data_IF_636238891550
#
_entry.id   IF_636238891550
#
_cell.length_a   1.000
_cell.length_b   1.000
_cell.length_c   1.000
_cell.angle_alpha   90.00
_cell.angle_beta   90.00
_cell.angle_gamma   90.00
#
_symmetry.space_group_name_H-M   'P 1'
#
loop_
_entity.id
_entity.type
_entity.pdbx_description
1 polymer ?
#
# COMPACT_ATOMS: atom_id res chain seq x y z
N UNK A 1 -9.31 25.58 -2.53
CA UNK A 1 -8.94 24.49 -2.30
C UNK A 1 -9.70 23.14 -2.90
N UNK A 2 -9.39 22.15 -3.70
CA UNK A 2 -9.88 20.94 -3.36
C UNK A 2 -9.72 19.57 -2.97
N UNK A 3 -10.38 19.24 -2.14
CA UNK A 3 -10.04 18.36 -1.39
C UNK A 3 -9.81 16.96 -1.64
N UNK A 4 -8.80 16.36 -1.34
CA UNK A 4 -8.46 14.66 -2.13
C UNK A 4 -9.78 13.77 -2.68
N UNK A 5 -10.36 13.86 -1.59
CA UNK A 5 -12.10 12.80 -1.12
C UNK A 5 -13.68 13.40 -1.41
N UNK A 6 -14.02 12.90 -1.19
CA UNK A 6 -15.19 13.33 -0.99
C UNK A 6 -16.18 14.66 -2.00
N UNK A 7 -15.47 15.36 -2.77
CA UNK A 7 -15.28 16.32 -3.29
C UNK A 7 -15.93 17.12 -2.75
N UNK A 8 -15.12 17.31 -1.52
CA UNK A 8 -14.93 18.68 -0.78
C UNK A 8 -14.32 19.30 -0.93
N UNK A 9 -14.26 20.52 -0.55
CA UNK A 9 -13.40 22.06 -0.91
C UNK A 9 -13.15 22.64 0.16
N UNK A 10 -12.50 23.48 0.15
CA UNK A 10 -12.03 24.18 1.11
C UNK A 10 -11.25 25.73 0.81
N UNK A 11 -11.72 26.70 1.38
CA UNK A 11 -10.81 27.68 1.07
C UNK A 11 -10.94 28.42 2.41
N UNK A 12 -9.86 29.01 2.80
CA UNK A 12 -9.47 29.69 4.26
C UNK A 12 -8.52 31.32 3.65
N UNK A 13 -8.69 32.43 4.97
CA UNK A 13 -7.81 33.25 4.97
C UNK A 13 -7.11 33.34 6.03
N UNK A 14 -5.70 33.53 6.17
CA UNK A 14 -4.92 33.32 7.71
C UNK A 14 -4.66 34.68 7.53
N UNK A 15 -5.15 35.61 8.78
CA UNK A 15 -4.72 36.48 9.55
C UNK A 15 -3.55 36.66 10.40
N UNK A 16 -2.46 36.73 9.77
CA UNK A 16 -1.01 36.83 10.41
C UNK A 16 -0.86 37.54 11.97
N UNK A 17 -1.35 38.64 11.59
CA UNK A 17 -1.25 39.82 12.56
C UNK A 17 -2.29 39.11 13.99
N UNK A 18 -3.28 38.62 14.28
CA UNK A 18 -3.74 38.39 15.53
C UNK A 18 -4.09 37.04 15.42
N UNK A 19 -3.30 35.88 14.40
CA UNK A 19 -3.43 34.42 14.32
C UNK A 19 -4.95 33.82 14.25
N UNK A 20 -5.69 34.55 13.65
CA UNK A 20 -7.14 34.12 13.47
C UNK A 20 -7.19 33.64 11.73
N UNK A 21 -7.71 32.65 12.00
CA UNK A 21 -8.11 32.02 10.51
C UNK A 21 -9.49 31.53 10.06
N UNK A 22 -10.03 32.37 8.95
CA UNK A 22 -11.23 32.26 8.54
C UNK A 22 -11.50 30.98 7.70
N UNK A 23 -12.05 30.31 7.65
CA UNK A 23 -12.59 29.11 6.77
C UNK A 23 -13.81 29.00 6.59
N UNK A 24 -14.09 28.29 5.19
CA UNK A 24 -15.00 28.04 4.94
C UNK A 24 -14.62 26.21 4.10
N UNK A 25 -15.54 25.65 4.32
CA UNK A 25 -15.57 24.31 3.99
C UNK A 25 -16.90 24.18 3.55
N UNK A 26 -16.97 23.45 1.92
CA UNK A 26 -17.80 22.68 1.09
C UNK A 26 -18.16 21.29 1.39
N UNK A 27 -18.91 21.09 1.62
CA UNK A 27 -19.18 19.12 1.60
C UNK A 27 -20.58 18.88 1.13
N UNK A 28 -21.08 17.26 0.72
CA UNK A 28 -22.07 17.16 0.16
C UNK A 28 -22.82 16.24 1.37
N UNK A 29 -24.15 16.36 1.48
CA UNK A 29 -24.82 15.10 2.36
C UNK A 29 -24.92 13.92 1.40
N UNK A 30 -24.70 13.20 1.82
CA UNK A 30 -25.15 11.44 1.60
C UNK A 30 -26.14 10.78 2.02
N UNK A 31 -27.31 11.28 2.90
CA UNK A 31 -28.57 11.00 2.73
C UNK A 31 -29.40 12.41 3.70
N UNK A 32 -30.88 12.56 3.58
CA UNK A 32 -31.45 13.09 4.47
C UNK A 32 -31.49 13.68 5.85
N UNK A 33 -30.92 12.62 6.07
CA UNK A 33 -30.76 12.38 7.34
C UNK A 33 -29.95 12.46 8.14
N UNK A 34 -28.43 12.89 6.99
CA UNK A 34 -27.32 12.54 7.13
C UNK A 34 -26.42 13.85 8.06
N UNK A 35 -25.50 13.58 8.30
CA UNK A 35 -24.17 14.58 9.06
C UNK A 35 -23.19 15.46 7.89
N UNK A 36 -22.70 15.93 7.77
CA UNK A 36 -21.39 16.58 6.98
C UNK A 36 -20.66 17.57 8.10
N UNK A 37 -19.10 17.08 8.33
CA UNK A 37 -18.64 17.51 9.22
C UNK A 37 -16.90 18.10 9.04
N UNK A 38 -16.64 19.16 9.56
CA UNK A 38 -15.30 19.34 9.24
C UNK A 38 -14.14 19.84 10.86
N UNK A 39 -13.10 19.50 10.79
CA UNK A 39 -11.99 19.74 11.72
C UNK A 39 -10.77 19.99 11.68
N UNK A 40 -10.01 20.62 12.85
CA UNK A 40 -8.79 20.46 13.06
C UNK A 40 -8.41 19.62 13.92
N UNK A 41 -7.38 19.07 14.16
CA UNK A 41 -7.07 18.48 14.77
C UNK A 41 -5.09 19.05 15.11
N UNK A 42 -4.95 19.33 16.60
CA UNK A 42 -3.43 19.85 16.93
C UNK A 42 -2.82 19.56 17.21
N UNK A 43 -2.77 18.39 16.83
CA UNK A 43 -1.46 16.90 16.86
C UNK A 43 -0.97 16.10 15.46
N UNK A 44 -1.83 15.87 14.69
CA UNK A 44 -2.37 15.14 13.74
C UNK A 44 -3.19 14.75 12.48
N UNK A 45 -2.64 14.59 11.92
CA UNK A 45 -3.96 14.75 10.39
C UNK A 45 -4.39 12.91 10.57
N UNK A 46 -5.19 13.14 11.64
CA UNK A 46 -6.05 12.30 12.25
C UNK A 46 -7.73 12.02 12.51
N UNK A 47 -8.73 11.16 12.51
CA UNK A 47 -10.18 11.55 13.36
C UNK A 47 -10.15 11.67 14.92
N UNK A 48 -9.08 10.81 15.49
CA UNK A 48 -8.85 10.85 16.63
C UNK A 48 -8.49 12.10 17.27
N UNK A 49 -8.61 13.21 18.09
CA UNK A 49 -8.39 14.38 18.30
C UNK A 49 -8.58 15.54 18.03
N UNK A 50 -9.37 15.54 16.47
CA UNK A 50 -10.19 16.43 15.89
C UNK A 50 -11.38 17.19 16.82
N UNK A 51 -11.02 18.31 16.75
CA UNK A 51 -12.30 19.59 17.27
C UNK A 51 -13.05 19.78 15.54
N UNK A 52 -14.00 19.15 16.12
CA UNK A 52 -14.88 19.27 14.38
C UNK A 52 -16.32 20.16 14.74
N UNK A 53 -16.98 20.75 13.90
CA UNK A 53 -17.99 21.39 13.18
C UNK A 53 -18.71 20.56 12.55
N UNK A 54 -20.20 19.89 13.19
CA UNK A 54 -20.60 19.05 12.06
C UNK A 54 -21.71 19.45 11.90
N UNK A 55 -22.42 19.72 10.81
CA UNK A 55 -23.80 20.12 10.25
C UNK A 55 -24.66 19.21 9.84
N UNK A 56 -25.83 19.39 10.50
CA UNK A 56 -27.24 18.17 10.28
C UNK A 56 -28.42 19.07 10.27
N UNK A 57 -29.82 17.62 9.78
CA UNK A 57 -31.11 18.47 10.37
C UNK A 57 -31.24 18.53 11.71
N UNK A 58 -31.99 19.21 12.48
CA UNK A 58 -31.89 19.33 13.68
C UNK A 58 -33.18 17.79 13.85
N UNK A 59 -33.06 17.12 14.79
CA UNK A 59 -34.44 16.27 15.01
C UNK A 59 -35.92 16.66 15.23
N UNK A 60 -35.86 17.63 15.73
CA UNK A 60 -37.08 17.91 16.18
C UNK A 60 -37.76 18.96 15.26
N UNK A 61 -36.90 20.00 14.38
CA UNK A 61 -37.40 20.79 13.51
C UNK A 61 -37.31 20.97 12.14
N UNK A 62 -36.07 19.37 11.77
CA UNK A 62 -35.36 19.77 10.52
C UNK A 62 -34.53 20.75 9.64
N UNK A 63 -34.79 22.03 10.65
CA UNK A 63 -33.28 23.20 10.50
C UNK A 63 -32.21 22.33 10.68
N UNK A 64 -31.52 22.93 9.43
CA UNK A 64 -29.80 22.94 9.70
C UNK A 64 -29.16 23.67 10.57
N UNK A 65 -28.43 22.88 11.88
CA UNK A 65 -27.55 23.04 12.83
C UNK A 65 -26.17 22.69 13.22
N UNK A 66 -25.49 23.45 13.57
CA UNK A 66 -23.98 23.39 13.32
C UNK A 66 -23.62 23.25 15.52
N UNK A 67 -23.15 22.26 15.03
CA UNK A 67 -22.29 21.91 16.63
C UNK A 67 -21.00 21.54 16.17
N UNK A 68 -20.58 22.22 17.64
CA UNK A 68 -18.93 21.36 18.18
C UNK A 68 -19.17 20.12 19.11
N UNK A 69 -17.88 19.45 18.36
CA UNK A 69 -17.94 17.78 19.07
C UNK A 69 -16.31 18.04 19.04
N UNK A 70 -15.67 17.47 20.25
CA UNK A 70 -13.96 16.99 20.37
C UNK A 70 -14.57 15.28 20.05
N UNK A 71 -13.57 14.76 19.12
CA UNK A 71 -13.67 13.67 18.52
C UNK A 71 -12.28 12.65 19.54
N UNK A 72 -12.81 11.93 20.74
CA UNK A 72 -11.67 11.34 21.26
C UNK A 72 -11.57 9.69 20.66
N UNK A 73 -10.72 8.57 21.49
CA UNK A 73 -10.51 7.52 20.76
C UNK A 73 -12.31 6.56 21.06
N UNK A 74 -12.96 7.20 21.88
CA UNK A 74 -13.82 6.43 21.38
C UNK A 74 -14.90 6.62 20.74
N UNK A 75 -14.79 7.30 19.64
CA UNK A 75 -15.28 7.55 18.51
C UNK A 75 -15.41 6.65 17.83
N UNK A 76 -14.42 5.35 17.90
CA UNK A 76 -13.67 4.43 16.36
C UNK A 76 -14.77 3.34 16.80
N UNK A 77 -15.49 3.02 17.99
CA UNK A 77 -16.17 1.85 18.07
C UNK A 77 -17.61 2.03 18.92
N UNK A 78 -18.02 3.48 18.76
CA UNK A 78 -19.25 3.92 18.72
C UNK A 78 -19.63 3.70 20.11
N UNK A 79 -19.17 3.10 21.23
CA UNK A 79 -19.53 2.56 22.34
C UNK A 79 -20.40 3.47 23.32
N UNK A 80 -20.66 4.54 23.10
CA UNK A 80 -21.45 5.80 23.78
C UNK A 80 -21.70 6.93 22.38
N UNK A 81 -22.83 7.71 23.01
CA UNK A 81 -23.26 8.90 21.89
C UNK A 81 -22.03 9.40 21.77
N UNK A 82 -22.03 10.52 20.86
CA UNK A 82 -20.86 11.15 21.05
C UNK A 82 -21.69 12.53 21.40
N UNK A 83 -21.35 13.16 22.00
CA UNK A 83 -22.07 14.81 22.83
C UNK A 83 -21.48 16.24 22.33
N UNK A 84 -22.00 16.78 22.04
CA UNK A 84 -21.58 18.13 21.90
C UNK A 84 -21.01 18.91 22.94
N UNK A 85 -19.99 19.09 22.63
CA UNK A 85 -19.24 20.37 23.66
C UNK A 85 -18.83 21.54 23.33
N UNK A 86 -17.92 22.74 23.78
CA UNK A 86 -17.26 23.59 23.61
C UNK A 86 -15.97 23.19 23.05
N UNK A 87 -15.47 23.31 22.25
CA UNK A 87 -13.82 23.08 21.65
C UNK A 87 -12.54 23.35 22.66
N UNK A 88 -12.31 22.44 23.33
CA UNK A 88 -11.08 22.91 23.72
C UNK A 88 -9.57 23.00 22.91
N UNK A 89 -8.66 23.50 23.23
CA UNK A 89 -7.02 24.52 22.27
C UNK A 89 -7.24 24.89 21.46
N UNK A 90 -8.66 25.25 20.52
CA UNK A 90 -8.75 26.41 19.62
C UNK A 90 -10.29 26.87 20.03
N UNK A 91 -9.87 27.97 19.91
CA UNK A 91 -10.61 29.52 20.43
C UNK A 91 -11.97 29.36 18.74
N UNK A 92 -12.88 28.93 19.08
CA UNK A 92 -14.02 29.16 17.95
C UNK A 92 -14.58 30.50 18.28
N UNK A 93 -14.50 32.01 17.55
CA UNK A 93 -14.71 32.84 17.22
C UNK A 93 -16.21 33.18 16.72
N UNK A 94 -16.23 32.44 15.97
CA UNK A 94 -18.02 32.32 15.26
C UNK A 94 -17.63 31.22 14.35
N UNK A 95 -18.91 30.97 13.98
CA UNK A 95 -19.28 30.14 13.00
C UNK A 95 -20.70 29.49 12.26
N UNK A 96 -20.69 29.75 11.48
CA UNK A 96 -22.58 29.34 10.85
C UNK A 96 -22.12 28.11 9.97
N UNK A 97 -23.76 27.36 9.38
CA UNK A 97 -23.55 26.62 8.07
C UNK A 97 -24.88 27.11 7.89
N UNK A 98 -25.20 26.80 5.93
CA UNK A 98 -25.50 27.32 5.39
C UNK A 98 -25.94 26.23 3.75
N UNK A 99 -26.76 26.07 3.58
CA UNK A 99 -27.24 25.05 2.53
C UNK A 99 -26.96 26.19 0.76
N UNK A 100 -26.19 25.50 0.34
CA UNK A 100 -26.08 25.69 -1.26
C UNK A 100 -27.59 25.87 -1.86
N UNK A 101 -27.81 27.46 -2.35
CA UNK A 101 -28.87 27.27 -2.92
C UNK A 101 -29.63 28.11 -1.84
N UNK A 102 -29.57 28.85 -0.61
CA UNK A 102 -29.76 29.27 0.33
C UNK A 102 -31.04 28.84 0.97
N UNK A 103 -31.92 29.78 1.15
CA UNK A 103 -33.14 29.69 2.59
C UNK A 103 -34.26 28.46 1.97
N UNK A 104 -34.16 28.49 0.85
CA UNK A 104 -34.98 27.51 -0.03
C UNK A 104 -34.47 25.67 0.03
N UNK A 105 -33.65 25.85 0.07
CA UNK A 105 -32.70 24.11 0.15
C UNK A 105 -33.46 23.39 1.07
N UNK A 106 -33.19 22.18 0.60
CA UNK A 106 -33.69 20.86 1.03
C UNK A 106 -32.72 19.84 1.53
N UNK A 107 -32.44 19.37 2.40
CA UNK A 107 -31.75 18.36 2.98
C UNK A 107 -31.67 17.35 2.22
N UNK A 108 -31.22 16.54 1.24
CA UNK A 108 -31.17 15.42 0.13
C UNK A 108 -29.71 14.62 0.01
N UNK A 109 -30.07 14.00 -0.60
CA UNK A 109 -28.58 12.87 -0.71
C UNK A 109 -28.06 13.88 -2.17
N UNK A 110 -26.41 14.83 -2.38
CA UNK A 110 -26.22 14.90 -3.12
C UNK A 110 -26.35 16.84 -2.70
N UNK A 111 -27.11 16.98 -1.13
CA UNK A 111 -27.39 18.34 -1.14
C UNK A 111 -26.17 18.87 -0.85
N UNK A 112 -25.68 20.22 -1.50
CA UNK A 112 -24.28 20.77 -0.72
C UNK A 112 -24.47 21.57 0.52
N UNK A 113 -23.39 21.77 0.91
CA UNK A 113 -23.15 22.75 2.35
C UNK A 113 -22.23 23.40 2.47
N UNK A 114 -21.96 24.29 2.92
CA UNK A 114 -21.12 25.81 3.13
C UNK A 114 -21.12 25.92 4.92
N UNK A 115 -20.43 25.75 5.63
CA UNK A 115 -19.86 25.92 6.97
C UNK A 115 -18.57 26.49 7.08
N UNK A 116 -19.20 27.47 7.78
CA UNK A 116 -18.05 28.91 7.83
C UNK A 116 -17.62 28.84 9.31
N UNK A 117 -16.24 28.70 9.59
CA UNK A 117 -15.83 29.39 10.75
C UNK A 117 -14.71 30.31 11.29
N UNK A 118 -14.55 31.14 11.86
CA UNK A 118 -13.70 31.97 12.33
C UNK A 118 -12.61 31.11 13.43
N UNK A 119 -11.61 30.81 13.25
CA UNK A 119 -10.96 30.60 14.60
C UNK A 119 -9.24 31.28 15.02
N UNK A 120 -9.52 31.41 15.78
CA UNK A 120 -8.25 31.66 16.38
C UNK A 120 -6.77 30.65 16.86
N UNK A 121 -6.01 30.53 16.65
CA UNK A 121 -5.13 29.84 16.52
C UNK A 121 -4.06 29.97 17.27
N UNK A 122 -3.38 29.09 17.55
CA UNK A 122 -2.06 29.20 19.04
C UNK A 122 -1.10 29.80 18.04
N UNK A 123 -0.27 31.19 18.81
CA UNK A 123 0.52 31.81 17.81
C UNK A 123 1.96 30.88 17.76
N UNK A 124 2.19 30.79 16.18
CA UNK A 124 3.42 30.25 15.74
C UNK A 124 3.35 28.80 15.21
N UNK A 125 1.66 28.06 15.23
CA UNK A 125 1.46 27.59 14.11
C UNK A 125 1.57 27.89 12.69
N UNK A 126 2.31 27.54 11.81
CA UNK A 126 1.55 27.79 10.48
C UNK A 126 0.96 26.29 9.74
N UNK A 127 1.15 25.44 9.82
CA UNK A 127 0.37 23.75 9.71
C UNK A 127 -0.49 23.64 10.34
N UNK A 128 -1.80 23.65 9.74
CA UNK A 128 -3.01 22.61 10.11
C UNK A 128 -3.62 21.77 9.75
N UNK A 129 -3.77 20.55 10.54
CA UNK A 129 -4.43 19.06 10.32
C UNK A 129 -5.66 19.41 9.84
N UNK A 130 -6.56 19.16 8.77
CA UNK A 130 -8.24 19.49 8.69
C UNK A 130 -8.24 17.82 8.52
N UNK A 131 -9.51 17.68 9.12
CA UNK A 131 -10.24 16.11 9.04
C UNK A 131 -11.30 16.73 8.48
N UNK A 132 -12.41 16.06 7.37
CA UNK A 132 -13.75 16.61 6.78
C UNK A 132 -14.36 14.84 6.91
N UNK A 133 -15.16 14.52 7.07
CA UNK A 133 -16.64 13.77 6.67
C UNK A 133 -17.54 13.80 6.61
N UNK A 134 -18.20 12.56 5.97
CA UNK A 134 -19.95 12.57 6.19
C UNK A 134 -20.57 11.43 6.48
N UNK A 135 -21.98 11.68 7.09
CA UNK A 135 -22.23 10.12 7.71
C UNK A 135 -23.69 10.10 6.95
N UNK A 136 -24.40 9.06 7.63
CA UNK A 136 -25.88 8.52 6.86
C UNK A 136 -26.73 9.18 7.72
N UNK A 137 -26.40 9.16 8.64
CA UNK A 137 -28.01 9.48 10.09
C UNK A 137 -27.34 10.34 11.29
N UNK A 138 -28.04 10.84 11.81
CA UNK A 138 -28.02 11.72 13.12
C UNK A 138 -28.96 10.84 14.13
N UNK A 139 -28.06 10.13 15.61
CA UNK A 139 -28.72 9.65 16.55
C UNK A 139 -29.38 10.96 17.93
N UNK A 140 -30.58 11.21 17.63
CA UNK A 140 -30.95 12.72 18.38
C UNK A 140 -30.07 13.74 17.94
N UNK A 141 -28.83 14.19 18.93
CA UNK A 141 -27.99 15.00 18.71
C UNK A 141 -26.45 14.56 18.47
N UNK A 142 -26.30 12.99 18.33
CA UNK A 142 -25.05 12.03 18.41
C UNK A 142 -25.11 11.84 16.67
N UNK A 143 -24.26 12.31 15.91
CA UNK A 143 -23.48 11.87 14.48
C UNK A 143 -23.33 10.52 14.82
N UNK A 144 -23.37 9.11 13.43
CA UNK A 144 -23.13 8.47 13.89
C UNK A 144 -21.99 8.10 12.54
N UNK A 145 -21.31 6.68 13.11
CA UNK A 145 -19.99 6.74 12.22
C UNK A 145 -20.32 6.54 10.99
N UNK A 146 -19.63 7.52 9.97
CA UNK A 146 -19.33 7.67 8.72
C UNK A 146 -18.66 6.00 7.67
N UNK A 147 -19.42 6.32 6.52
CA UNK A 147 -18.39 4.83 5.77
C UNK A 147 -17.21 5.02 5.84
N UNK A 148 -16.56 3.95 6.16
CA UNK A 148 -15.37 3.80 5.91
C UNK A 148 -14.82 3.31 4.91
N UNK A 149 -15.13 3.43 3.82
CA UNK A 149 -14.27 3.25 2.50
C UNK A 149 -12.97 4.07 2.47
N UNK A 150 -12.15 3.89 1.48
CA UNK A 150 -10.97 4.16 1.58
C UNK A 150 -10.89 5.51 1.17
N UNK A 151 -11.78 6.31 0.43
CA UNK A 151 -12.07 7.43 0.14
C UNK A 151 -12.36 8.19 1.64
N UNK A 152 -13.28 7.44 2.42
CA UNK A 152 -13.91 7.99 3.76
C UNK A 152 -12.38 8.07 4.60
N UNK A 153 -11.98 6.85 4.90
CA UNK A 153 -10.57 7.15 5.43
C UNK A 153 -9.33 7.61 5.05
N UNK A 154 -9.72 8.42 4.18
CA UNK A 154 -8.60 9.33 3.54
C UNK A 154 -8.71 10.54 3.54
N UNK A 155 -10.12 11.09 4.33
CA UNK A 155 -10.38 12.25 4.39
C UNK A 155 -9.71 13.26 5.49
N UNK A 156 -8.24 13.45 5.49
CA UNK A 156 -7.68 14.30 6.19
C UNK A 156 -6.74 14.42 5.59
N UNK A 157 -5.94 16.26 5.68
CA UNK A 157 -4.69 16.41 5.41
C UNK A 157 -3.83 17.54 6.12
N UNK A 158 -2.98 17.88 5.64
CA UNK A 158 -1.88 18.76 6.50
C UNK A 158 -1.75 19.65 5.58
N UNK A 159 -2.35 21.28 5.99
CA UNK A 159 -2.08 22.36 5.24
C UNK A 159 -1.21 23.62 5.79
N UNK A 160 -0.21 24.17 4.88
CA UNK A 160 0.78 24.87 5.55
C UNK A 160 0.13 26.40 5.00
N UNK A 161 -0.26 27.48 6.03
CA UNK A 161 -1.46 28.17 5.88
C UNK A 161 -0.35 29.14 5.37
N UNK A 162 0.74 29.60 5.22
CA UNK A 162 1.71 30.02 4.57
C UNK A 162 2.03 30.25 2.80
N UNK A 163 2.44 28.96 2.80
CA UNK A 163 2.21 28.14 1.18
C UNK A 163 1.35 28.35 0.49
N UNK A 164 0.04 27.99 1.38
CA UNK A 164 -0.98 27.58 0.44
C UNK A 164 -0.94 26.02 -0.03
N UNK A 165 0.09 25.25 0.15
CA UNK A 165 0.79 23.88 -0.42
C UNK A 165 0.43 23.40 0.66
N UNK A 166 -0.47 22.13 0.35
CA UNK A 166 -0.55 20.77 0.86
C UNK A 166 0.38 19.92 0.97
N UNK A 167 1.77 19.86 2.04
CA UNK A 167 2.63 19.31 1.59
C UNK A 167 2.81 17.41 1.97
N UNK A 168 2.12 17.15 3.31
CA UNK A 168 1.82 15.65 3.42
C UNK A 168 1.74 14.45 2.03
N UNK A 169 0.53 14.93 1.46
CA UNK A 169 0.28 14.35 -0.07
C UNK A 169 1.15 13.78 -0.45
N UNK A 170 2.05 14.72 -1.42
CA UNK A 170 3.16 14.47 -2.22
C UNK A 170 4.49 14.13 -1.86
N UNK A 171 4.60 13.64 -0.35
CA UNK A 171 5.55 12.93 0.21
C UNK A 171 4.74 11.14 0.27
N UNK A 172 3.79 11.37 0.94
CA UNK A 172 3.51 9.73 1.15
C UNK A 172 3.26 9.11 -0.45
N UNK A 173 2.76 9.95 -1.51
CA UNK A 173 2.11 9.69 -2.49
C UNK A 173 3.65 9.14 -3.51
N UNK A 174 4.68 9.64 -3.04
CA UNK A 174 6.13 9.48 -3.67
C UNK A 174 6.99 8.24 -2.63
N UNK A 175 6.69 8.40 -1.25
CA UNK A 175 6.82 6.57 -1.16
C UNK A 175 5.98 5.61 -1.11
N UNK A 176 4.62 5.97 -1.67
CA UNK A 176 3.62 4.57 -1.61
C UNK A 176 4.60 4.64 -3.36
N UNK A 177 4.96 4.94 -4.34
CA UNK A 177 5.39 4.71 -5.45
C UNK A 177 6.69 4.39 -5.34
N UNK A 178 7.73 4.32 -4.45
CA UNK A 178 8.73 4.28 -3.98
C UNK A 178 8.46 2.57 -3.36
N UNK A 179 7.90 2.55 -2.96
CA UNK A 179 7.25 1.11 -1.92
C UNK A 179 7.09 0.26 -3.28
N UNK A 180 6.17 0.38 -4.07
CA UNK A 180 5.70 -0.31 -5.37
C UNK A 180 6.39 -0.85 -6.28
N UNK A 181 7.70 0.05 -6.82
CA UNK A 181 8.56 0.34 -7.49
C UNK A 181 9.64 -1.11 -7.16
N UNK A 182 10.37 -0.64 -5.69
CA UNK A 182 10.70 -1.62 -5.34
C UNK A 182 10.67 -2.61 -4.79
N UNK A 183 9.56 -3.38 -4.28
CA UNK A 183 8.64 -4.34 -4.82
C UNK A 183 8.53 -5.14 -5.96
N UNK A 184 8.42 -4.11 -6.63
CA UNK A 184 7.95 -4.93 -7.88
C UNK A 184 8.94 -5.68 -8.84
N UNK A 185 10.34 -4.73 -8.01
CA UNK A 185 11.46 -5.00 -8.71
C UNK A 185 12.05 -5.90 -8.78
N UNK A 186 12.24 -6.37 -6.90
CA UNK A 186 12.68 -7.31 -6.12
C UNK A 186 11.77 -8.57 -6.44
N UNK A 187 10.91 -8.76 -5.55
CA UNK A 187 9.97 -9.78 -5.22
C UNK A 187 9.05 -10.20 -6.71
N UNK A 188 8.79 -9.34 -7.64
CA UNK A 188 7.98 -9.64 -8.30
C UNK A 188 8.60 -9.80 -9.46
N UNK A 189 10.12 -9.43 -10.21
CA UNK A 189 11.06 -10.02 -11.18
C UNK A 189 12.64 -10.52 -10.61
N UNK A 190 12.90 -9.74 -9.77
CA UNK A 190 14.18 -9.88 -10.20
C UNK A 190 14.65 -11.20 -9.24
N UNK A 191 13.68 -11.68 -7.60
CA UNK A 191 14.10 -13.16 -7.48
C UNK A 191 13.48 -14.08 -8.21
N UNK A 192 12.08 -13.73 -8.77
CA UNK A 192 12.06 -15.17 -10.04
C UNK A 192 13.07 -15.47 -10.97
N UNK A 193 13.70 -14.24 -11.85
CA UNK A 193 14.82 -14.49 -12.46
C UNK A 193 15.96 -15.01 -11.89
N UNK A 194 16.20 -15.08 -10.82
CA UNK A 194 17.27 -15.73 -9.83
C UNK A 194 17.05 -17.41 -9.70
N UNK A 195 15.48 -17.29 -9.68
CA UNK A 195 14.94 -19.06 -9.84
C UNK A 195 15.18 -20.09 -11.09
N UNK A 196 15.01 -19.02 -11.91
CA UNK A 196 14.97 -19.25 -13.69
C UNK A 196 16.33 -19.36 -13.87
N UNK A 197 17.31 -18.26 -13.43
CA UNK A 197 18.90 -18.80 -13.83
C UNK A 197 19.33 -20.12 -13.05
N UNK A 198 19.18 -20.68 -11.81
CA UNK A 198 19.62 -21.81 -11.00
C UNK A 198 18.90 -22.81 -11.78
N UNK A 199 17.42 -22.77 -12.30
CA UNK A 199 17.14 -23.83 -13.01
C UNK A 199 17.71 -24.34 -14.67
N UNK A 200 17.85 -23.83 -15.00
CA UNK A 200 18.41 -23.57 -16.33
C UNK A 200 20.05 -23.55 -16.88
N UNK A 201 20.81 -22.29 -16.19
CA UNK A 201 22.00 -22.23 -16.37
C UNK A 201 23.09 -23.76 -15.39
N UNK A 202 22.29 -23.83 -14.60
CA UNK A 202 23.01 -25.31 -13.77
C UNK A 202 23.44 -26.89 -14.87
N UNK A 203 22.72 -26.25 -16.00
CA UNK A 203 22.92 -27.55 -16.99
C UNK A 203 23.77 -27.28 -17.49
N UNK A 204 24.26 -26.36 -17.87
CA UNK A 204 25.54 -25.45 -18.84
C UNK A 204 26.98 -25.84 -18.25
N UNK A 205 27.49 -27.44 -18.58
CA UNK A 205 29.25 -27.31 -17.97
C UNK A 205 29.52 -26.89 -18.43
N UNK A 206 29.83 -25.84 -19.43
CA UNK A 206 30.58 -24.73 -19.60
C UNK A 206 30.40 -23.55 -18.78
N UNK A 207 29.66 -23.35 -17.79
CA UNK A 207 29.60 -22.38 -16.65
C UNK A 207 30.22 -22.78 -15.61
N UNK A 208 30.32 -24.00 -15.14
CA UNK A 208 30.66 -24.34 -14.02
C UNK A 208 29.88 -23.89 -12.99
N UNK A 209 30.91 -23.26 -11.73
CA UNK A 209 29.80 -22.58 -10.68
C UNK A 209 29.50 -21.47 -10.59
N UNK A 210 29.59 -20.92 -12.14
CA UNK A 210 28.89 -19.01 -12.26
C UNK A 210 27.43 -19.02 -12.02
N UNK A 211 26.91 -19.79 -12.63
CA UNK A 211 25.47 -20.12 -12.18
C UNK A 211 25.00 -19.95 -10.71
N UNK A 212 25.92 -20.69 -9.85
CA UNK A 212 25.14 -20.17 -8.32
C UNK A 212 25.75 -19.09 -7.99
N UNK A 213 27.05 -18.60 -8.17
CA UNK A 213 27.06 -17.00 -8.00
C UNK A 213 25.61 -15.71 -8.14
N UNK A 214 25.97 -16.28 -9.82
CA UNK A 214 24.27 -15.29 -10.44
C UNK A 214 23.59 -15.64 -9.38
N UNK A 215 22.84 -16.46 -9.09
CA UNK A 215 21.51 -17.27 -7.84
C UNK A 215 21.70 -16.42 -7.35
N UNK A 216 23.01 -16.92 -6.76
CA UNK A 216 23.56 -16.25 -4.52
C UNK A 216 23.21 -14.42 -4.87
N UNK A 217 23.75 -13.78 -5.91
CA UNK A 217 23.59 -12.49 -6.52
C UNK A 217 22.72 -11.65 -6.36
N UNK A 218 21.84 -12.59 -7.39
CA UNK A 218 20.10 -12.09 -7.76
C UNK A 218 19.22 -12.32 -6.39
N UNK A 219 19.49 -13.38 -5.62
CA UNK A 219 18.99 -13.64 -4.39
C UNK A 219 18.87 -12.67 -3.37
N UNK A 220 20.72 -12.39 -3.05
CA UNK A 220 21.00 -11.55 -1.76
C UNK A 220 20.13 -9.79 -2.26
N UNK A 221 20.82 -9.57 -3.45
CA UNK A 221 20.42 -8.17 -3.66
C UNK A 221 18.62 -8.14 -4.04
N UNK A 222 18.56 -8.83 -4.34
CA UNK A 222 16.80 -8.92 -4.40
C UNK A 222 16.11 -9.07 -3.34
N UNK A 223 16.31 -9.41 -2.38
CA UNK A 223 16.12 -9.61 -0.96
C UNK A 223 16.31 -8.17 0.20
N UNK A 224 17.55 -8.01 -0.20
CA UNK A 224 17.93 -6.63 0.40
C UNK A 224 17.14 -5.33 -0.19
N UNK A 225 16.82 -5.18 -1.55
CA UNK A 225 16.04 -4.20 -2.09
C UNK A 225 14.85 -4.50 -1.75
N UNK A 226 14.03 -5.66 -1.65
CA UNK A 226 12.74 -5.55 -1.09
C UNK A 226 12.70 -5.73 0.71
N UNK A 227 13.47 -5.86 1.02
CA UNK A 227 13.71 -5.71 2.87
C UNK A 227 13.37 -3.96 2.95
N UNK A 228 14.20 -3.08 2.05
CA UNK A 228 14.14 -1.66 2.26
C UNK A 228 12.53 -1.52 1.94
N UNK A 229 11.84 -1.61 0.63
CA UNK A 229 10.86 -1.79 0.36
C UNK A 229 10.06 -2.12 1.37
N UNK A 230 9.91 -3.45 2.17
CA UNK A 230 8.82 -3.54 3.24
C UNK A 230 9.51 -2.62 4.40
N UNK A 231 10.06 -2.11 4.77
CA UNK A 231 10.36 -1.14 5.82
C UNK A 231 9.77 0.46 5.41
N UNK A 232 10.20 0.65 4.24
CA UNK A 232 9.27 2.00 3.82
C UNK A 232 7.67 1.43 3.61
N UNK A 233 7.22 0.02 3.68
CA UNK A 233 5.56 -0.20 3.48
C UNK A 233 5.33 0.14 5.34
N UNK A 234 5.78 -0.59 5.61
CA UNK A 234 5.65 -0.51 7.34
C UNK A 234 5.43 1.00 7.94
N UNK A 235 6.50 1.73 7.21
CA UNK A 235 6.06 3.19 7.75
C UNK A 235 4.78 4.31 7.10
N UNK A 236 4.89 3.73 5.87
CA UNK A 236 3.34 4.16 5.51
C UNK A 236 2.29 3.36 5.75
N UNK A 237 2.07 2.74 6.48
CA UNK A 237 1.45 1.78 7.63
C UNK A 237 1.22 2.98 8.93
N UNK A 238 2.19 2.90 9.09
CA UNK A 238 2.00 4.27 10.53
C UNK A 238 1.77 5.60 10.25
N UNK A 239 1.78 5.74 8.98
CA UNK A 239 1.97 7.16 8.55
C UNK A 239 -0.04 7.18 7.97
N UNK A 240 -0.46 6.50 7.68
CA UNK A 240 -1.85 6.03 7.88
C UNK A 240 -2.50 5.14 8.49
N UNK A 241 -2.71 5.90 9.61
CA UNK A 241 -3.65 5.47 10.49
C UNK A 241 -5.07 5.52 10.39
N UNK A 242 -5.94 4.38 10.05
CA UNK A 242 -7.13 3.71 9.63
C UNK A 242 -7.47 2.75 8.96
N UNK A 243 -6.52 3.26 7.79
CA UNK A 243 -6.47 2.52 6.39
C UNK A 243 -5.51 1.28 6.71
N UNK A 244 -6.22 0.36 6.30
CA UNK A 244 -5.90 -1.00 6.48
C UNK A 244 -6.19 -2.24 5.61
N UNK A 245 -4.76 -2.08 4.80
CA UNK A 245 -4.52 -3.16 3.69
C UNK A 245 -4.16 -4.55 3.62
N UNK A 246 -5.16 -5.21 4.68
CA UNK A 246 -4.48 -6.46 5.18
C UNK A 246 -4.55 -7.47 4.71
N UNK A 247 -4.89 -7.54 3.54
CA UNK A 247 -4.32 -9.03 2.88
C UNK A 247 -2.81 -8.65 2.06
N UNK A 248 -2.35 -7.17 1.62
CA UNK A 248 -1.09 -6.86 1.39
C UNK A 248 -0.30 -6.77 2.14
N UNK A 249 -0.15 -6.23 3.90
CA UNK A 249 0.19 -6.38 4.75
C UNK A 249 0.84 -7.89 5.31
N UNK A 250 -0.31 -9.09 5.70
CA UNK A 250 0.09 -10.34 5.94
C UNK A 250 0.73 -11.01 4.96
N UNK A 251 0.69 -10.44 3.93
CA UNK A 251 1.27 -11.45 2.97
C UNK A 251 2.59 -11.02 2.58
N UNK A 252 3.19 -9.44 2.59
CA UNK A 252 4.08 -8.79 3.05
C UNK A 252 4.91 -9.66 4.27
N UNK A 253 4.58 -9.25 5.02
CA UNK A 253 5.32 -9.88 6.49
C UNK A 253 5.52 -11.25 6.15
N UNK A 254 4.58 -11.97 5.68
CA UNK A 254 5.03 -13.58 5.26
C UNK A 254 5.97 -13.80 4.64
N UNK A 255 6.16 -13.28 3.33
CA UNK A 255 6.93 -12.81 2.32
C UNK A 255 8.26 -12.56 2.90
N UNK A 256 8.41 -11.77 3.63
CA UNK A 256 9.97 -11.31 4.38
C UNK A 256 10.54 -12.21 5.37
N UNK A 257 9.75 -13.31 6.10
CA UNK A 257 9.91 -14.00 6.96
C UNK A 257 10.91 -15.51 6.12
N UNK A 258 9.36 -15.46 5.04
CA UNK A 258 10.21 -16.77 4.38
C UNK A 258 11.52 -16.36 3.42
N UNK A 259 11.42 -15.21 3.10
CA UNK A 259 12.86 -15.06 2.22
C UNK A 259 14.05 -14.39 3.44
N UNK A 260 13.45 -14.64 4.40
CA UNK A 260 14.85 -14.39 5.73
C UNK A 260 15.49 -15.75 5.80
N UNK A 261 14.03 -16.81 5.81
CA UNK A 261 14.36 -18.16 6.16
C UNK A 261 15.08 -18.58 5.12
N UNK A 262 14.69 -17.93 3.76
CA UNK A 262 15.47 -18.63 2.44
C UNK A 262 16.95 -17.90 2.73
N UNK A 263 17.29 -16.86 2.64
CA UNK A 263 18.63 -16.60 3.02
C UNK A 263 19.63 -17.21 4.16
N UNK A 264 19.02 -17.85 4.88
CA UNK A 264 19.60 -18.48 6.02
C UNK A 264 19.88 -19.92 5.08
N UNK A 265 19.70 -20.51 4.50
CA UNK A 265 20.02 -21.69 3.44
C UNK A 265 21.25 -21.10 2.82
N UNK A 266 22.07 -20.27 2.92
CA UNK A 266 23.40 -20.18 2.21
C UNK A 266 24.39 -20.41 3.73
N UNK A 267 23.93 -20.08 4.79
CA UNK A 267 24.83 -19.87 6.38
C UNK A 267 24.56 -21.77 6.60
N UNK A 268 23.28 -21.90 6.34
CA UNK A 268 23.53 -23.45 7.08
C UNK A 268 23.55 -24.85 5.66
N UNK A 269 23.95 -24.17 4.57
CA UNK A 269 24.14 -25.06 3.79
C UNK A 269 25.51 -26.58 3.86
N UNK A 270 24.70 -27.38 3.46
CA UNK A 270 25.20 -28.44 3.94
C UNK A 270 26.79 -28.92 3.25
N UNK A 271 27.36 -29.72 3.20
CA UNK A 271 28.51 -30.50 2.51
C UNK A 271 27.68 -31.79 1.23
N UNK A 272 27.81 -32.02 0.57
CA UNK A 272 27.51 -32.50 -0.71
C UNK A 272 27.58 -33.71 -0.10
N UNK A 273 28.08 -34.64 0.68
CA UNK A 273 28.05 -35.66 1.69
C UNK A 273 27.64 -36.11 2.96
N UNK A 274 26.86 -35.28 2.97
CA UNK A 274 25.96 -34.72 4.66
C UNK A 274 24.86 -35.30 4.28
N UNK A 275 24.67 -36.36 5.35
CA UNK A 275 22.72 -37.16 4.99
C UNK A 275 21.93 -35.84 4.96
N UNK A 276 22.16 -34.83 5.95
CA UNK A 276 21.32 -33.15 5.80
C UNK A 276 20.89 -32.62 4.49
N UNK A 277 22.01 -32.83 3.72
CA UNK A 277 21.56 -32.37 2.64
C UNK A 277 20.37 -32.46 2.12
N UNK A 278 19.91 -33.83 2.13
CA UNK A 278 18.46 -33.93 1.01
C UNK A 278 17.67 -33.03 1.87
N UNK A 279 17.62 -33.14 3.24
CA UNK A 279 16.23 -31.91 3.96
C UNK A 279 16.69 -30.60 3.83
N UNK A 280 18.02 -30.12 3.17
CA UNK A 280 18.21 -28.61 3.24
C UNK A 280 17.71 -28.00 1.88
N UNK A 281 17.60 -29.27 0.82
CA UNK A 281 17.56 -29.31 -0.88
C UNK A 281 15.38 -29.22 -0.89
N UNK A 282 15.08 -29.95 -0.16
CA UNK A 282 13.37 -30.03 -0.23
C UNK A 282 13.52 -28.37 0.36
N UNK A 283 14.00 -28.25 1.70
CA UNK A 283 13.60 -27.07 1.95
C UNK A 283 13.67 -25.55 1.24
N UNK A 284 15.11 -25.52 1.01
CA UNK A 284 15.51 -24.80 -0.01
C UNK A 284 14.56 -24.97 -1.50
N UNK A 285 13.70 -25.69 -2.01
CA UNK A 285 12.96 -25.55 -3.18
C UNK A 285 11.51 -25.18 -2.74
N UNK A 286 11.24 -25.67 -1.48
CA UNK A 286 10.01 -25.22 -1.29
C UNK A 286 9.32 -24.10 -0.68
N UNK A 287 10.38 -23.64 0.33
CA UNK A 287 10.21 -22.19 0.47
C UNK A 287 10.55 -21.46 -0.22
N UNK A 288 11.62 -21.58 -1.57
CA UNK A 288 11.72 -20.58 -2.62
C UNK A 288 10.48 -20.76 -3.69
N UNK A 289 10.08 -21.26 -3.42
CA UNK A 289 8.86 -21.20 -4.43
C UNK A 289 7.42 -20.80 -3.83
N UNK A 290 7.47 -20.86 -2.72
CA UNK A 290 6.33 -20.04 -2.13
C UNK A 290 6.64 -18.79 -1.93
N UNK A 291 8.17 -18.43 -1.66
CA UNK A 291 8.69 -16.96 -2.09
C UNK A 291 8.06 -16.27 -2.74
N UNK A 292 8.30 -16.94 -4.41
CA UNK A 292 8.00 -16.43 -5.30
C UNK A 292 6.50 -16.25 -5.85
N UNK A 293 5.33 -17.52 -5.12
CA UNK A 293 3.95 -17.07 -5.28
C UNK A 293 3.97 -15.90 -4.49
N UNK A 294 3.98 -16.10 -3.55
CA UNK A 294 3.48 -14.89 -2.41
C UNK A 294 4.06 -13.89 -3.03
N UNK A 295 5.10 -13.57 -3.10
CA UNK A 295 5.42 -12.32 -4.04
C UNK A 295 5.04 -11.55 -4.92
N UNK A 296 4.39 -12.50 -5.86
CA UNK A 296 3.88 -11.57 -7.17
C UNK A 296 2.52 -11.41 -6.88
N UNK A 297 1.88 -12.76 -6.34
CA UNK A 297 0.22 -12.15 -5.19
C UNK A 297 0.42 -10.69 -4.87
N UNK A 298 1.53 -10.78 -3.88
CA UNK A 298 1.28 -9.76 -2.90
C UNK A 298 1.81 -8.28 -3.64
N UNK A 299 2.66 -8.07 -4.68
CA UNK A 299 2.79 -7.42 -6.05
C UNK A 299 1.43 -7.03 -6.52
N UNK A 300 0.65 -7.69 -6.84
CA UNK A 300 -0.90 -7.86 -7.37
C UNK A 300 -1.47 -7.00 -6.31
N UNK A 301 -1.48 -7.58 -5.04
CA UNK A 301 -2.48 -7.14 -3.79
C UNK A 301 -2.07 -5.08 -3.57
N UNK A 302 -0.61 -4.99 -4.20
CA UNK A 302 0.27 -4.01 -3.97
C UNK A 302 -0.55 -2.47 -5.04
N UNK A 303 -0.79 -3.33 -6.56
CA UNK A 303 -1.37 -2.53 -7.14
C UNK A 303 -2.87 -2.08 -7.19
N UNK A 304 -3.81 -3.24 -6.04
CA UNK A 304 -5.33 -3.38 -5.84
C UNK A 304 -5.15 -2.33 -4.58
N UNK A 305 -3.70 -2.10 -3.77
CA UNK A 305 -3.90 -1.01 -2.85
C UNK A 305 -3.79 0.10 -2.88
N UNK A 306 -3.24 0.58 -4.20
CA UNK A 306 -2.95 2.07 -4.69
C UNK A 306 -3.80 2.67 -5.81
N UNK A 307 -5.06 1.62 -6.26
CA UNK A 307 -6.20 2.01 -6.61
C UNK A 307 -5.45 2.23 -8.43
N UNK A 308 -4.31 0.87 -8.92
CA UNK A 308 -3.71 1.43 -9.85
C UNK A 308 -3.99 0.38 -11.13
N UNK A 309 -5.16 0.04 -10.71
CA UNK A 309 -5.72 -1.85 -11.57
C UNK A 309 -5.82 -1.13 -13.04
N UNK A 310 -6.18 0.19 -13.41
CA UNK A 310 -5.86 0.31 -15.02
C UNK A 310 -4.72 1.31 -15.49
N UNK A 311 -3.73 0.89 -14.59
CA UNK A 311 -2.37 1.81 -14.67
C UNK A 311 -1.45 1.11 -15.96
N UNK A 312 -0.50 2.02 -16.63
CA UNK A 312 0.29 1.27 -17.75
C UNK A 312 1.59 0.94 -16.65
N UNK A 313 1.87 1.08 -15.91
CA UNK A 313 2.47 0.27 -14.69
C UNK A 313 2.31 -0.88 -14.40
N UNK A 314 0.71 -1.78 -14.07
CA UNK A 314 0.20 -2.84 -13.95
C UNK A 314 0.35 -3.76 -15.00
N UNK A 315 0.62 -2.95 -16.31
CA UNK A 315 0.43 -3.87 -17.85
C UNK A 315 1.98 -3.93 -18.01
N UNK A 316 3.07 -3.09 -17.73
CA UNK A 316 4.59 -3.84 -17.62
C UNK A 316 4.49 -4.68 -16.88
N UNK A 317 4.31 -4.32 -15.86
CA UNK A 317 4.10 -5.68 -15.09
C UNK A 317 4.12 -7.08 -15.79
N UNK A 318 2.66 -7.13 -15.72
CA UNK A 318 1.96 -8.37 -16.43
C UNK A 318 2.25 -8.46 -17.68
N UNK A 319 2.83 -7.81 -18.74
CA UNK A 319 3.87 -8.01 -19.72
C UNK A 319 5.59 -8.42 -19.35
N UNK A 320 6.05 -7.97 -18.13
CA UNK A 320 7.04 -8.72 -18.13
C UNK A 320 6.87 -10.22 -17.52
N UNK A 321 5.87 -10.25 -16.65
CA UNK A 321 5.91 -11.34 -16.07
C UNK A 321 5.54 -12.99 -16.75
N UNK A 322 4.72 -12.33 -18.07
CA UNK A 322 4.50 -12.93 -18.81
C UNK A 322 5.40 -13.45 -19.95
N UNK A 323 6.34 -12.66 -20.08
CA UNK A 323 7.50 -12.67 -20.78
C UNK A 323 8.27 -14.03 -20.22
N UNK A 324 8.59 -13.40 -18.73
CA UNK A 324 9.40 -14.56 -18.18
C UNK A 324 8.44 -16.17 -18.17
N UNK A 325 7.59 -15.93 -17.99
CA UNK A 325 6.87 -17.59 -18.33
C UNK A 325 7.27 -18.23 -19.13
N UNK A 326 6.76 -17.28 -20.44
CA UNK A 326 7.14 -17.40 -21.83
C UNK A 326 8.27 -18.41 -22.06
N UNK A 327 9.83 -17.65 -21.98
CA UNK A 327 11.09 -17.95 -21.51
C UNK A 327 11.07 -19.18 -20.83
N UNK A 328 10.28 -19.21 -19.78
CA UNK A 328 10.30 -20.38 -18.80
C UNK A 328 9.66 -21.54 -19.38
N UNK A 329 8.55 -21.64 -20.40
CA UNK A 329 7.69 -22.98 -21.13
C UNK A 329 8.99 -23.11 -21.91
N UNK A 330 9.60 -22.02 -22.88
CA UNK A 330 10.59 -22.35 -24.16
C UNK A 330 12.21 -22.84 -23.69
N UNK A 331 12.32 -22.78 -22.74
CA UNK A 331 13.64 -23.18 -21.90
C UNK A 331 13.07 -24.42 -21.37
N UNK A 332 11.88 -25.28 -20.32
CA UNK A 332 11.77 -26.44 -20.43
C UNK A 332 11.32 -27.49 -21.42
N UNK A 333 10.78 -27.25 -22.44
CA UNK A 333 10.73 -27.59 -24.18
C UNK A 333 11.80 -27.75 -24.77
N UNK A 334 12.64 -27.04 -24.23
CA UNK A 334 13.91 -27.58 -25.01
C UNK A 334 14.65 -28.41 -24.29
N UNK A 335 14.81 -27.98 -22.98
CA UNK A 335 15.09 -29.11 -22.23
C UNK A 335 15.26 -30.64 -22.23
N UNK A 336 13.56 -30.74 -22.81
CA UNK A 336 12.60 -31.66 -22.70
C UNK A 336 13.25 -32.51 -24.21
N UNK A 337 13.21 -31.17 -24.89
CA UNK A 337 14.25 -31.78 -26.95
C UNK A 337 15.60 -32.54 -26.54
N UNK A 338 16.23 -31.73 -25.81
CA UNK A 338 17.80 -32.02 -25.32
C UNK A 338 17.79 -33.64 -24.64
N UNK A 339 17.34 -33.65 -23.56
CA UNK A 339 17.09 -34.72 -22.81
C UNK A 339 16.50 -36.06 -23.62
N UNK A 340 15.50 -36.03 -24.83
CA UNK A 340 14.72 -37.47 -26.17
C UNK A 340 16.11 -37.44 -26.43
N UNK A 341 16.77 -36.48 -27.38
CA UNK A 341 17.81 -36.49 -27.66
C UNK A 341 19.16 -37.56 -27.21
N UNK A 342 19.11 -37.15 -26.21
CA UNK A 342 20.29 -38.06 -25.69
C UNK A 342 19.71 -39.19 -25.21
N UNK A 343 18.66 -39.14 -24.82
CA UNK A 343 18.85 -40.56 -24.52
C UNK A 343 18.10 -41.81 -25.90
N UNK A 344 17.81 -41.22 -27.07
CA UNK A 344 18.21 -41.62 -28.20
C UNK A 344 19.50 -41.84 -28.69
N UNK A 345 20.37 -40.74 -28.81
CA UNK A 345 21.78 -41.13 -28.43
C UNK A 345 22.53 -42.58 -27.93
N UNK A 346 22.03 -42.49 -26.74
CA UNK A 346 22.43 -43.60 -25.48
C UNK A 346 21.62 -45.01 -26.37
N UNK A 347 20.40 -45.04 -26.87
CA UNK A 347 20.04 -46.28 -27.05
C UNK A 347 20.84 -46.52 -28.43
N UNK A 348 21.24 -45.89 -29.60
CA UNK A 348 22.11 -45.77 -30.85
C UNK A 348 23.24 -45.89 -30.60
N UNK A 349 24.18 -45.38 -29.43
CA UNK A 349 25.17 -46.20 -28.74
C UNK A 349 24.93 -47.71 -28.14
N UNK A 350 24.02 -47.78 -27.77
CA UNK A 350 23.37 -49.37 -27.30
C UNK A 350 23.61 -50.47 -27.94
N UNK A 351 22.71 -49.87 -29.17
CA UNK A 351 22.54 -51.04 -30.03
C UNK A 351 23.83 -50.82 -31.42
N UNK A 352 24.59 -50.28 -30.80
CA UNK A 352 26.06 -50.29 -31.81
C UNK A 352 26.03 -49.36 -33.31
N UNK A 353 24.59 -48.73 -33.27
CA UNK A 353 25.12 -47.82 -34.61
C UNK A 353 25.94 -46.66 -34.77
N UNK A 354 26.19 -46.41 -33.19
CA UNK A 354 26.99 -45.33 -33.19
C UNK A 354 28.97 -46.05 -32.87
N UNK A 355 29.49 -45.91 -33.48
CA UNK A 355 31.02 -46.12 -32.80
C UNK A 355 31.66 -45.54 -31.32
N UNK A 356 31.82 -45.92 -30.32
CA UNK A 356 32.41 -45.69 -29.25
C UNK A 356 33.80 -44.88 -29.58
N UNK A 357 34.41 -43.92 -29.65
CA UNK A 357 35.52 -43.25 -29.18
C UNK A 357 35.97 -43.49 -28.02
N UNK A 358 36.95 -44.86 -28.55
CA UNK A 358 37.60 -45.28 -27.48
C UNK A 358 38.53 -44.14 -27.24
N UNK A 359 38.95 -43.38 -25.94
CA UNK A 359 40.22 -42.95 -25.54
C UNK A 359 41.20 -43.81 -25.86
N UNK A 360 42.33 -43.82 -26.48
CA UNK A 360 43.45 -44.55 -26.57
C UNK A 360 44.34 -44.00 -25.57
N UNK A 361 44.52 -45.21 -24.29
CA UNK A 361 45.65 -44.86 -23.50
C UNK A 361 47.03 -44.56 -24.27
N UNK A 362 47.32 -43.74 -24.50
CA UNK A 362 49.21 -44.10 -24.69
C UNK A 362 49.81 -44.47 -22.90
N UNK A 363 50.03 -45.45 -23.28
CA UNK A 363 51.43 -46.06 -22.95
C UNK A 363 52.60 -45.37 -23.68
N UNK A 364 53.55 -44.76 -22.44
CA UNK A 364 54.82 -44.83 -22.80
C UNK A 364 55.83 -44.51 -21.39
N UNK A 365 56.76 -45.24 -21.66
CA UNK A 365 57.68 -45.68 -20.77
C UNK A 365 58.35 -44.82 -19.98
#
# INVERSE_FOLDING_TARGET
MTLPTQQASLAWTYHTHNATLDVVFFGSFISPSGWVGWGINPTSAEMTGTRSLIAFPDPNSGQLVLLPYILDPTVKLQKSPLLSRPLDHIHLLSSSATMYGGKLATIHDGAEVEIFASIKLSSNKSKIHIVWNRGVYVQGYSPTIHPTTVNDLSSATTIDLLSGVARHENDLKSLKIIHGVMNAISWGVMLPIGIVTSRYLRHIEALGPTWFYVHAGMQLSGFFIGSIGFAIGMRLGELSPGKVYGLHRKLGIIAVCLGSLQTLALLFRPKTTNKYRKYWKSYHHFVGYACVVIGVINVFQGFEAIEANRSYAKLAYCLCLSSLIGVCIALEVNSWVIFCRKAEEEKLRRDGVIAGSEKASGSFN
#
